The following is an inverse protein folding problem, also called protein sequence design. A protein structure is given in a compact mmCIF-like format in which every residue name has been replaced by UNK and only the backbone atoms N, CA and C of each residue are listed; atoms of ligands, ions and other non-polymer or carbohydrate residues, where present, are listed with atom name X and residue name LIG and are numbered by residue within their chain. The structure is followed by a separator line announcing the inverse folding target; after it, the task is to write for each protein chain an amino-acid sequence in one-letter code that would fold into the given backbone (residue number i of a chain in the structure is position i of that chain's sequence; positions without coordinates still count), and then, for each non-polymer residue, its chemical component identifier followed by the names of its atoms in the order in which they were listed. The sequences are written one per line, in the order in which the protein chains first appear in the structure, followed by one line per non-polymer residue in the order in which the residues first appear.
data_IF_343850087568
#
_entry.id   IF_343850087568
#
_cell.length_a   1.000
_cell.length_b   1.000
_cell.length_c   1.000
_cell.angle_alpha   90.00
_cell.angle_beta   90.00
_cell.angle_gamma   90.00
#
_symmetry.space_group_name_H-M   'P 1'
#
loop_
_entity.id
_entity.type
_entity.pdbx_description
1 polymer ?
#
# COMPACT_ATOMS: atom_id res chain seq x y z
N UNK A 1 8.66 6.41 11.91
CA UNK A 1 9.79 5.64 10.64
C UNK A 1 9.47 6.20 9.78
N UNK A 2 10.54 5.65 8.71
CA UNK A 2 10.55 6.52 7.95
C UNK A 2 10.40 5.40 6.34
N UNK A 3 9.47 5.55 5.45
CA UNK A 3 9.14 4.71 4.70
C UNK A 3 10.55 4.84 3.18
N UNK A 4 11.66 3.97 3.08
CA UNK A 4 12.61 3.22 2.64
C UNK A 4 12.25 2.50 1.34
N UNK A 5 11.11 2.05 1.34
CA UNK A 5 10.83 1.10 0.20
C UNK A 5 10.31 1.87 -1.22
N UNK A 6 10.28 0.96 -2.45
CA UNK A 6 9.93 1.26 -3.34
C UNK A 6 8.81 2.22 -3.82
N UNK A 7 8.82 3.12 -4.39
CA UNK A 7 7.47 3.97 -5.35
C UNK A 7 7.74 4.53 -6.30
N UNK A 8 7.67 3.40 -7.30
CA UNK A 8 7.64 3.35 -9.02
C UNK A 8 6.22 4.23 -9.14
N UNK A 9 6.86 5.55 -10.27
CA UNK A 9 5.84 6.35 -10.74
C UNK A 9 5.39 5.59 -11.52
N UNK A 10 4.23 5.79 -11.97
CA UNK A 10 3.45 5.24 -13.33
C UNK A 10 2.79 6.06 -14.30
N UNK A 11 2.25 7.49 -13.28
CA UNK A 11 1.84 8.27 -14.27
C UNK A 11 2.29 9.57 -13.10
N UNK A 12 1.67 11.08 -13.29
CA UNK A 12 1.68 12.31 -12.39
C UNK A 12 1.18 12.20 -10.96
N UNK A 13 0.32 10.98 -10.83
CA UNK A 13 -0.65 10.83 -9.78
C UNK A 13 -0.88 9.25 -9.17
N UNK A 14 0.39 8.40 -9.58
CA UNK A 14 0.20 7.09 -9.22
C UNK A 14 1.47 6.47 -9.23
N UNK A 15 1.54 6.21 -8.26
CA UNK A 15 3.06 5.14 -7.70
C UNK A 15 2.78 3.67 -7.33
N UNK A 16 3.53 2.78 -8.15
CA UNK A 16 3.18 1.49 -7.59
C UNK A 16 4.38 0.83 -6.96
N UNK A 17 4.02 0.32 -5.21
CA UNK A 17 4.96 -0.64 -4.58
C UNK A 17 4.35 -2.01 -4.95
N UNK A 18 5.77 -2.68 -5.99
CA UNK A 18 5.60 -3.47 -6.43
C UNK A 18 5.31 -4.85 -5.43
N UNK A 19 4.68 -5.81 -6.14
CA UNK A 19 4.67 -7.19 -5.49
C UNK A 19 5.86 -8.09 -4.91
N UNK A 20 6.84 -7.82 -5.81
CA UNK A 20 8.69 -8.15 -5.41
C UNK A 20 8.94 -7.64 -4.12
N UNK A 21 8.59 -6.30 -3.91
CA UNK A 21 8.42 -5.76 -2.56
C UNK A 21 8.30 -7.09 -1.21
N UNK A 22 9.40 -7.17 -0.10
CA UNK A 22 9.09 -7.54 0.73
C UNK A 22 9.03 -7.30 2.22
N UNK A 23 8.72 -6.18 2.34
CA UNK A 23 8.71 -5.23 3.32
C UNK A 23 10.01 -4.93 4.22
N UNK A 24 9.88 -4.52 5.52
CA UNK A 24 10.95 -4.01 6.16
C UNK A 24 11.50 -5.02 6.46
N UNK A 25 11.01 -6.32 7.26
CA UNK A 25 11.26 -7.38 7.81
C UNK A 25 11.46 -8.54 6.62
N UNK A 26 11.39 -8.28 5.62
CA UNK A 26 11.77 -8.81 4.30
C UNK A 26 10.97 -10.66 4.18
N UNK A 27 9.81 -10.21 5.32
CA UNK A 27 8.95 -11.57 5.39
C UNK A 27 7.21 -11.49 4.64
N UNK A 28 7.00 -9.84 3.84
CA UNK A 28 5.47 -9.90 3.03
C UNK A 28 5.65 -10.82 1.83
N UNK A 29 4.70 -11.32 2.03
CA UNK A 29 4.01 -12.19 0.70
C UNK A 29 3.09 -11.67 0.17
N UNK A 30 3.39 -10.55 -0.40
CA UNK A 30 2.50 -9.78 -1.42
C UNK A 30 1.79 -10.64 -2.55
N UNK A 31 0.28 -10.75 -2.60
CA UNK A 31 -0.02 -11.39 -4.01
C UNK A 31 -0.53 -10.63 -4.63
N UNK A 32 -0.56 -9.44 -4.43
CA UNK A 32 -0.78 -8.07 -5.53
C UNK A 32 0.15 -7.02 -5.38
N UNK A 33 0.13 -6.15 -6.25
CA UNK A 33 1.07 -4.55 -5.67
C UNK A 33 -0.16 -3.79 -5.39
N UNK A 34 0.39 -2.85 -4.61
CA UNK A 34 0.21 -1.81 -3.78
C UNK A 34 -0.28 -0.75 -5.17
N UNK A 35 -0.62 0.68 -4.95
CA UNK A 35 -0.87 1.28 -5.46
C UNK A 35 -1.74 3.17 -4.47
N UNK A 36 -0.46 3.52 -4.72
CA UNK A 36 -0.88 4.73 -4.32
C UNK A 36 -1.29 6.23 -5.03
N UNK A 37 -1.84 6.70 -4.46
CA UNK A 37 -2.20 8.13 -5.22
C UNK A 37 -1.81 9.41 -4.34
N UNK A 38 -1.12 9.91 -5.41
CA UNK A 38 -0.29 10.90 -4.61
C UNK A 38 0.27 12.02 -5.78
N UNK A 39 0.29 13.71 -5.32
CA UNK A 39 0.97 14.20 -6.37
C UNK A 39 2.79 14.03 -6.39
N UNK A 40 3.46 14.73 -7.22
CA UNK A 40 4.64 14.86 -6.74
C UNK A 40 5.62 15.31 -5.48
N UNK A 41 4.77 16.35 -4.93
CA UNK A 41 4.73 17.30 -4.43
C UNK A 41 4.75 16.64 -2.68
N UNK A 42 3.73 15.33 -3.20
CA UNK A 42 3.34 14.92 -1.51
C UNK A 42 4.37 13.93 -1.36
N UNK A 43 5.38 13.51 -2.25
CA UNK A 43 6.17 12.29 -1.96
C UNK A 43 7.21 12.42 -0.69
N UNK A 44 7.89 13.53 -0.58
CA UNK A 44 8.31 13.94 0.75
C UNK A 44 8.11 13.75 1.58
N UNK A 45 6.45 14.27 1.73
CA UNK A 45 5.91 13.88 3.61
C UNK A 45 5.29 12.25 3.68
N UNK A 46 4.88 11.78 2.21
CA UNK A 46 4.24 10.25 2.43
C UNK A 46 5.05 9.31 2.82
N UNK A 47 6.60 9.62 2.61
CA UNK A 47 8.47 8.76 2.71
C UNK A 47 8.82 8.95 4.31
N UNK A 48 8.01 10.08 4.50
CA UNK A 48 8.04 10.01 6.80
C UNK A 48 7.04 9.38 7.16
N UNK A 49 5.88 8.86 6.55
CA UNK A 49 5.02 8.05 7.66
C UNK A 49 5.62 6.56 7.14
N UNK A 50 4.86 5.74 7.99
CA UNK A 50 5.02 4.07 7.78
C UNK A 50 3.49 3.65 7.21
N UNK A 51 2.68 4.45 6.56
CA UNK A 51 1.37 4.65 6.06
C UNK A 51 1.75 3.03 4.40
N UNK A 52 2.85 4.14 4.00
CA UNK A 52 3.24 3.01 2.72
C UNK A 52 3.20 1.46 3.16
N UNK A 53 3.86 1.12 4.30
CA UNK A 53 4.50 -0.02 4.17
C UNK A 53 3.03 -1.38 4.85
N UNK A 54 1.89 -0.14 5.69
CA UNK A 54 0.45 -0.38 5.70
C UNK A 54 -0.59 -1.07 4.20
N UNK A 55 0.09 0.14 3.55
CA UNK A 55 -0.29 -0.17 2.11
C UNK A 55 0.02 -2.26 1.50
N UNK A 56 1.88 -1.89 1.64
CA UNK A 56 2.28 -3.13 1.17
C UNK A 56 1.32 -4.57 2.02
N UNK A 57 1.16 -4.35 3.56
CA UNK A 57 0.44 -5.31 4.01
C UNK A 57 -0.74 -5.77 3.38
N UNK A 58 -1.57 -4.78 3.37
CA UNK A 58 -3.28 -5.02 2.55
C UNK A 58 -2.94 -5.80 1.39
N UNK A 59 -1.61 -5.52 0.92
CA UNK A 59 -1.78 -6.69 -0.71
C UNK A 59 -1.43 -8.30 -0.27
N UNK A 60 -1.58 -8.93 0.95
CA UNK A 60 -1.66 -10.30 1.63
C UNK A 60 -2.86 -11.01 1.89
N UNK A 61 -3.72 -10.11 1.73
CA UNK A 61 -5.11 -10.05 2.60
C UNK A 61 -5.15 -11.68 1.63
N UNK A 62 -6.39 -12.53 2.10
CA UNK A 62 -6.97 -13.56 1.48
C UNK A 62 -7.57 -12.75 0.98
N UNK A 63 -8.44 -13.68 -0.49
CA UNK A 63 -9.71 -13.44 -1.37
C UNK A 63 -8.63 -12.19 -1.99
N UNK A 64 -7.88 -10.92 -1.58
CA UNK A 64 -7.63 -9.75 -2.18
C UNK A 64 -8.30 -9.52 -3.66
N UNK A 65 -8.95 -8.79 -4.12
CA UNK A 65 -8.93 -8.47 -5.65
C UNK A 65 -8.38 -7.38 -6.09
N UNK A 66 -7.69 -7.52 -7.34
CA UNK A 66 -7.21 -6.10 -7.47
C UNK A 66 -5.93 -5.82 -7.11
N UNK A 67 -5.68 -4.59 -7.05
CA UNK A 67 -4.68 -4.05 -6.20
C UNK A 67 -4.79 -2.98 -5.19
N UNK A 68 -4.21 -3.34 -4.16
CA UNK A 68 -4.04 -2.46 -2.96
C UNK A 68 -3.88 -1.07 -2.99
N UNK A 69 -5.10 -0.24 -2.47
CA UNK A 69 -4.94 1.09 -2.65
C UNK A 69 -4.90 1.90 -1.80
N UNK A 70 -4.17 2.85 -1.68
CA UNK A 70 -4.24 4.40 -0.80
C UNK A 70 -4.25 5.60 -1.30
N UNK A 71 -5.75 6.23 -0.75
CA UNK A 71 -6.03 7.89 -1.21
C UNK A 71 -5.02 9.19 -1.08
N UNK A 72 -4.66 10.24 -1.40
CA UNK A 72 -3.81 10.89 -1.68
C UNK A 72 -3.56 11.22 -0.29
N UNK A 73 -4.66 11.13 0.68
CA UNK A 73 -5.07 11.90 2.65
C UNK A 73 -4.21 10.08 3.19
N UNK A 74 -3.46 9.79 2.44
CA UNK A 74 -2.51 8.37 2.96
C UNK A 74 -1.83 8.82 4.30
N UNK A 75 -2.09 8.28 5.54
CA UNK A 75 -1.20 8.49 6.94
C UNK A 75 -1.19 6.97 7.68
N UNK A 76 -0.30 6.92 8.82
CA UNK A 76 -0.65 5.72 9.38
C UNK A 76 -1.91 5.58 10.44
N UNK A 77 -2.77 4.45 9.70
CA UNK A 77 -3.82 3.92 10.80
C UNK A 77 -3.04 2.45 11.84
N UNK A 78 -4.59 2.27 12.05
CA UNK A 78 -3.84 0.83 12.78
C UNK A 78 -4.47 -0.46 11.67
N UNK A 79 -3.70 -0.80 11.71
CA UNK A 79 -3.57 -2.44 10.44
C UNK A 79 -2.83 -1.74 9.23
N UNK A 80 -4.50 -1.46 8.82
CA UNK A 80 -4.46 -0.36 7.97
C UNK A 80 -4.19 0.76 7.51
N UNK A 81 -3.67 1.38 6.47
CA UNK A 81 -3.48 3.15 6.59
C UNK A 81 -4.84 3.63 6.53
N UNK A 82 -4.97 4.68 7.47
CA UNK A 82 -6.33 5.78 6.90
C UNK A 82 -5.66 6.19 5.80
N UNK A 83 -7.37 6.44 4.85
CA UNK A 83 -7.12 6.65 3.28
C UNK A 83 -7.09 5.37 2.18
N UNK A 84 -6.76 4.30 3.30
CA UNK A 84 -6.11 2.68 2.79
C UNK A 84 -7.94 2.19 1.67
N UNK A 85 -7.75 1.63 0.64
CA UNK A 85 -8.96 0.56 0.16
C UNK A 85 -8.27 -0.88 0.04
N UNK A 86 -9.14 -1.55 0.11
CA UNK A 86 -8.86 -2.81 -0.39
C UNK A 86 -10.15 -3.80 -0.58
N UNK A 87 -10.42 -4.39 -1.78
CA UNK A 87 -11.32 -4.71 -2.36
C UNK A 87 -11.07 -6.63 -1.89
N UNK A 88 -11.91 -7.20 -0.99
CA UNK A 88 -11.59 -8.39 -0.90
C UNK A 88 -12.99 -9.27 -1.54
N UNK A 89 -12.68 -10.55 -2.21
CA UNK A 89 -13.66 -11.97 -2.62
C UNK A 89 -14.56 -11.93 -1.80
N UNK A 90 -16.04 -11.92 -1.94
CA UNK A 90 -16.89 -12.01 -0.70
C UNK A 90 -17.53 -14.01 -0.39
N UNK A 91 -16.94 -14.59 -0.58
CA UNK A 91 -16.75 -15.89 -0.40
C UNK A 91 -15.22 -16.26 0.55
N UNK A 92 -14.45 -16.27 -0.37
CA UNK A 92 -12.85 -16.57 0.10
C UNK A 92 -11.86 -15.65 0.62
N UNK A 93 -12.37 -13.91 0.98
CA UNK A 93 -11.62 -13.18 1.88
C UNK A 93 -12.16 -12.72 3.03
N UNK A 94 -11.74 -12.17 3.45
CA UNK A 94 -11.54 -11.04 5.00
C UNK A 94 -12.09 -9.94 4.85
N UNK A 95 -12.96 -9.63 6.54
CA UNK A 95 -13.10 -8.30 6.90
C UNK A 95 -12.60 -7.92 7.94
N UNK A 96 -11.39 -7.09 8.04
CA UNK A 96 -10.66 -6.42 8.72
C UNK A 96 -10.84 -4.95 9.38
#
# INVERSE_FOLDING_TARGET
MTWNGPLNKIDDFRYEIPNSYKGVNKNLKMKTSALIYASEKMIPLLKQDNAPEQTANMTMLPGIVGKAMAMPDIHWGYGFPIGGVAATDAEEGVIS
#
